data_IF_169523958870
#
_entry.id   IF_169523958870
#
_cell.length_a   1.000
_cell.length_b   1.000
_cell.length_c   1.000
_cell.angle_alpha   90.00
_cell.angle_beta   90.00
_cell.angle_gamma   90.00
#
_symmetry.space_group_name_H-M   'P 1'
#
loop_
_entity.id
_entity.type
_entity.pdbx_description
1 polymer ?
#
# COMPACT_ATOMS: atom_id res chain seq x y z
N UNK A 1 -4.55 -23.71 -27.26
CA UNK A 1 -4.86 -22.70 -26.25
C UNK A 1 -4.24 -21.98 -25.77
N UNK A 2 -3.82 -20.70 -26.42
CA UNK A 2 -2.16 -19.98 -25.58
C UNK A 2 -3.00 -18.77 -25.16
N UNK A 3 -2.06 -19.01 -23.58
CA UNK A 3 -2.07 -18.24 -22.90
C UNK A 3 -1.65 -17.29 -22.95
N UNK A 4 -1.91 -15.93 -23.33
CA UNK A 4 -1.11 -14.57 -23.45
C UNK A 4 -1.13 -14.09 -21.77
N UNK A 5 0.15 -14.89 -21.75
CA UNK A 5 0.86 -13.97 -19.83
C UNK A 5 1.16 -12.55 -20.48
N UNK A 6 -0.15 -11.56 -19.85
CA UNK A 6 0.21 -10.08 -20.13
C UNK A 6 1.66 -9.81 -19.38
N UNK A 7 2.72 -9.39 -19.78
CA UNK A 7 4.04 -8.69 -19.27
C UNK A 7 3.39 -7.72 -18.25
N UNK A 8 3.61 -7.34 -17.58
CA UNK A 8 3.95 -6.08 -16.73
C UNK A 8 4.05 -4.92 -17.53
N UNK A 9 3.13 -3.72 -18.10
CA UNK A 9 3.17 -3.23 -18.94
C UNK A 9 4.35 -2.10 -18.66
N UNK A 10 4.84 -1.95 -17.16
CA UNK A 10 6.05 -1.12 -16.94
C UNK A 10 7.29 -1.57 -16.51
N UNK A 11 8.30 -1.86 -17.21
CA UNK A 11 9.83 -1.81 -16.82
C UNK A 11 9.61 -0.79 -15.60
N UNK A 12 9.65 -1.28 -14.25
CA UNK A 12 10.16 -0.95 -12.85
C UNK A 12 11.40 0.16 -13.34
N UNK A 13 11.17 1.74 -12.46
CA UNK A 13 12.14 2.64 -12.80
C UNK A 13 13.43 2.41 -11.83
N UNK A 14 14.27 2.89 -11.76
CA UNK A 14 15.02 3.12 -10.64
C UNK A 14 14.75 4.19 -9.44
N UNK A 15 13.86 4.74 -9.89
CA UNK A 15 13.01 5.71 -9.28
C UNK A 15 11.80 5.14 -8.73
N UNK A 16 11.73 4.01 -9.36
CA UNK A 16 10.40 3.54 -8.20
C UNK A 16 10.62 3.40 -6.66
N UNK A 17 10.19 4.15 -5.68
CA UNK A 17 9.95 3.88 -4.39
C UNK A 17 8.71 2.77 -3.84
N UNK A 18 9.05 2.28 -3.05
CA UNK A 18 8.29 1.32 -2.05
C UNK A 18 8.82 2.08 -0.34
N UNK A 19 7.75 2.38 -0.14
CA UNK A 19 7.65 3.11 1.37
C UNK A 19 6.40 2.54 2.41
N UNK A 20 6.51 1.73 3.47
CA UNK A 20 5.66 1.20 4.80
C UNK A 20 5.89 2.45 5.53
N UNK A 21 5.15 2.86 5.90
CA UNK A 21 4.28 3.18 7.17
C UNK A 21 2.79 3.10 7.84
N UNK A 22 3.46 2.83 9.44
CA UNK A 22 2.50 2.37 10.47
C UNK A 22 1.58 3.96 10.57
N UNK A 23 0.44 3.67 10.62
CA UNK A 23 -0.63 4.42 10.52
C UNK A 23 -1.61 4.23 12.35
N UNK A 24 -0.88 4.88 13.47
CA UNK A 24 -1.04 4.90 14.95
C UNK A 24 -2.80 4.73 15.06
N UNK A 25 -3.31 5.61 14.30
CA UNK A 25 -4.75 5.83 14.57
C UNK A 25 -6.14 5.15 13.88
N UNK A 26 -5.49 4.61 13.14
CA UNK A 26 -5.90 3.75 12.62
C UNK A 26 -5.76 1.74 12.47
N UNK A 27 -4.53 1.56 13.07
CA UNK A 27 -3.84 0.46 12.92
C UNK A 27 -3.69 -0.29 11.83
N UNK A 28 -3.44 0.66 10.79
CA UNK A 28 -3.32 0.66 9.29
C UNK A 28 -1.66 0.34 9.29
N UNK A 29 -1.09 -0.34 8.25
CA UNK A 29 0.09 -0.13 7.57
C UNK A 29 -0.31 0.49 6.03
N UNK A 30 0.63 1.31 5.73
CA UNK A 30 0.30 2.49 4.76
C UNK A 30 1.40 1.63 3.73
N UNK A 31 1.29 1.16 2.62
CA UNK A 31 2.05 0.98 1.25
C UNK A 31 2.12 1.94 0.39
N UNK A 32 2.72 3.00 -0.21
CA UNK A 32 2.99 3.60 -1.33
C UNK A 32 4.09 3.15 -1.84
N UNK A 33 3.48 3.37 -3.37
CA UNK A 33 4.47 2.90 -4.31
C UNK A 33 4.29 4.10 -5.40
N UNK A 34 5.17 4.88 -6.14
CA UNK A 34 5.24 5.55 -7.01
C UNK A 34 5.86 4.78 -8.65
N UNK A 35 4.50 4.42 -9.34
CA UNK A 35 4.92 3.71 -10.58
C UNK A 35 5.16 4.54 -11.81
N UNK A 36 5.21 6.03 -11.38
CA UNK A 36 5.66 7.37 -11.78
C UNK A 36 5.55 8.22 -11.44
N UNK A 37 6.16 9.89 -12.30
CA UNK A 37 6.76 10.69 -11.65
C UNK A 37 5.14 11.90 -11.20
N UNK A 38 3.91 11.39 -11.30
CA UNK A 38 3.14 11.90 -11.42
C UNK A 38 1.52 10.93 -10.79
N UNK A 39 1.80 9.94 -10.57
CA UNK A 39 0.99 8.87 -9.60
C UNK A 39 1.68 8.09 -8.24
N UNK A 40 0.70 7.65 -7.46
CA UNK A 40 1.30 6.77 -6.41
C UNK A 40 0.26 6.16 -6.48
N UNK A 41 0.49 4.90 -5.92
CA UNK A 41 -0.58 3.88 -5.18
C UNK A 41 -0.14 4.08 -3.84
N UNK A 42 -1.50 4.22 -2.73
CA UNK A 42 -1.49 3.89 -1.35
C UNK A 42 -2.19 2.93 -1.56
N UNK A 43 -1.66 2.03 -0.87
CA UNK A 43 -2.51 0.83 -0.31
C UNK A 43 -2.66 0.54 0.92
N UNK A 44 -3.77 0.73 1.47
CA UNK A 44 -4.00 0.70 2.96
C UNK A 44 -4.01 -0.94 3.17
N UNK A 45 -3.74 -1.44 4.28
CA UNK A 45 -3.69 -2.97 4.81
C UNK A 45 -4.30 -2.64 6.43
N UNK A 46 -5.16 -3.36 6.77
CA UNK A 46 -5.62 -3.41 8.23
C UNK A 46 -4.45 -4.23 8.55
N UNK A 47 -4.32 -4.42 9.87
CA UNK A 47 -3.17 -5.20 10.24
C UNK A 47 -4.14 -5.86 11.48
N UNK A 48 -3.89 -7.64 12.09
CA UNK A 48 -4.52 -7.97 13.07
C UNK A 48 -3.71 -7.63 14.53
N UNK A 49 -4.65 -7.89 15.63
CA UNK A 49 -4.16 -7.50 16.71
C UNK A 49 -2.92 -8.63 16.90
N UNK A 50 -2.26 -9.25 16.73
CA UNK A 50 -1.11 -10.23 16.52
C UNK A 50 -0.06 -9.10 15.86
N UNK A 51 -0.23 -8.36 14.60
CA UNK A 51 0.40 -7.87 14.18
C UNK A 51 0.76 -6.28 14.60
N UNK A 52 -0.16 -6.07 15.42
CA UNK A 52 -0.13 -4.56 16.11
C UNK A 52 1.31 -4.80 17.07
N UNK A 53 0.75 -5.99 17.58
CA UNK A 53 1.71 -6.35 19.27
C UNK A 53 3.38 -5.83 18.52
N UNK A 54 3.34 -6.94 17.07
CA UNK A 54 4.88 -7.20 16.71
C UNK A 54 5.27 -6.31 15.78
N UNK A 55 4.65 -5.11 15.18
CA UNK A 55 5.11 -4.09 14.33
C UNK A 55 6.26 -3.03 14.81
N UNK A 56 6.22 -3.10 16.20
CA UNK A 56 6.99 -2.43 16.90
C UNK A 56 8.62 -3.01 16.85
N UNK A 57 8.64 -4.18 16.21
CA UNK A 57 10.30 -4.82 16.64
C UNK A 57 10.39 -4.91 15.28
N UNK A 58 12.02 -4.56 14.58
CA UNK A 58 12.48 -4.90 13.57
C UNK A 58 12.08 -6.16 13.03
N UNK A 59 11.66 -7.30 13.63
CA UNK A 59 11.48 -8.75 13.05
C UNK A 59 9.97 -8.80 12.72
N UNK A 60 9.19 -8.14 13.88
CA UNK A 60 7.60 -8.13 13.59
C UNK A 60 7.05 -7.28 12.35
N UNK A 61 8.09 -5.98 12.50
CA UNK A 61 7.79 -4.86 11.12
C UNK A 61 8.19 -5.97 9.55
N UNK A 62 8.92 -6.57 9.77
CA UNK A 62 9.52 -7.26 8.51
C UNK A 62 8.70 -8.47 8.25
N UNK A 63 8.50 -9.03 8.93
CA UNK A 63 7.08 -10.00 9.03
C UNK A 63 6.12 -9.55 7.99
N UNK A 64 5.43 -8.35 8.80
CA UNK A 64 4.26 -7.07 8.18
C UNK A 64 4.37 -6.97 6.65
N UNK A 65 5.74 -6.37 6.90
CA UNK A 65 5.77 -5.90 5.38
C UNK A 65 5.73 -7.29 4.32
N UNK A 66 6.35 -8.47 4.23
CA UNK A 66 6.81 -8.96 3.79
C UNK A 66 5.40 -9.85 3.28
N UNK A 67 4.47 -10.08 4.54
CA UNK A 67 3.03 -10.35 3.91
C UNK A 67 1.96 -8.81 3.17
N UNK A 68 2.20 -7.93 3.62
CA UNK A 68 1.80 -7.05 2.81
C UNK A 68 1.89 -7.00 1.40
N UNK A 69 3.43 -6.99 1.48
CA UNK A 69 4.06 -7.23 -0.55
C UNK A 69 3.06 -8.57 -1.12
N UNK A 70 3.38 -9.50 -0.48
CA UNK A 70 2.44 -10.68 -1.38
C UNK A 70 1.20 -10.74 -1.28
N UNK A 71 0.63 -9.95 -0.52
CA UNK A 71 -1.04 -9.46 -0.95
C UNK A 71 -1.15 -8.26 -1.72
N UNK A 72 -0.40 -7.86 -2.23
CA UNK A 72 -0.70 -5.86 -3.33
C UNK A 72 -1.07 -7.05 -4.66
N UNK A 73 -1.38 -8.12 -4.83
CA UNK A 73 -1.59 -8.64 -5.93
C UNK A 73 -3.05 -8.37 -5.96
N UNK A 74 -3.75 -9.05 -4.67
CA UNK A 74 -5.12 -8.78 -4.49
C UNK A 74 -5.92 -8.08 -3.48
N UNK A 75 -5.16 -6.35 -3.92
CA UNK A 75 -5.57 -5.29 -3.16
C UNK A 75 -6.77 -4.58 -4.42
N UNK A 76 -7.55 -4.05 -4.06
CA UNK A 76 -8.76 -3.35 -4.34
C UNK A 76 -8.91 -2.25 -4.21
N UNK A 77 -9.36 -1.59 -5.26
CA UNK A 77 -9.11 -0.35 -5.57
C UNK A 77 -10.40 0.49 -5.05
N UNK A 78 -10.27 1.27 -4.27
CA UNK A 78 -11.29 2.47 -3.58
C UNK A 78 -11.54 3.54 -4.82
N UNK A 79 -13.09 3.47 -4.99
CA UNK A 79 -13.45 4.52 -6.17
C UNK A 79 -14.05 5.69 -5.18
N UNK A 80 -14.56 5.58 -3.94
CA UNK A 80 -14.70 6.60 -3.07
C UNK A 80 -14.14 6.43 -2.07
N UNK A 81 -13.13 7.57 -1.78
CA UNK A 81 -12.20 8.10 -1.20
C UNK A 81 -12.95 8.40 0.37
N UNK A 82 -14.13 8.80 0.62
CA UNK A 82 -14.91 9.07 1.59
C UNK A 82 -15.32 8.02 2.68
N UNK A 83 -15.13 6.66 2.02
CA UNK A 83 -15.03 5.29 2.50
C UNK A 83 -14.19 4.80 3.54
N UNK A 84 -13.08 5.86 3.47
CA UNK A 84 -11.40 5.45 4.47
C UNK A 84 -11.24 6.62 5.49
N UNK A 85 -10.09 6.01 6.03
CA UNK A 85 -10.76 6.90 7.67
C UNK A 85 -9.71 8.25 6.87
N UNK A 86 -10.01 9.34 7.68
CA UNK A 86 -9.42 10.46 7.27
C UNK A 86 -7.82 10.50 7.24
N UNK A 87 -7.40 9.79 8.55
CA UNK A 87 -5.98 9.74 8.72
C UNK A 87 -5.49 8.87 8.02
N UNK A 88 -5.87 8.10 7.07
CA UNK A 88 -4.90 7.05 6.33
C UNK A 88 -4.79 7.95 4.49
N UNK A 89 -5.76 8.67 4.55
CA UNK A 89 -5.82 9.26 3.53
C UNK A 89 -5.04 10.84 3.71
N UNK A 90 -5.22 11.33 4.50
CA UNK A 90 -4.00 12.48 5.31
C UNK A 90 -2.57 12.30 5.00
N UNK A 91 -2.31 10.51 5.27
CA UNK A 91 -0.95 10.11 5.52
C UNK A 91 -0.70 9.56 4.03
N UNK A 92 -1.36 9.11 3.03
CA UNK A 92 -1.24 9.23 1.65
C UNK A 92 -1.33 10.28 1.12
N UNK A 93 -1.73 11.53 1.31
CA UNK A 93 -2.39 12.42 0.08
C UNK A 93 -0.70 13.77 0.98
N UNK A 94 0.20 13.19 1.56
CA UNK A 94 1.21 13.93 1.75
C UNK A 94 2.12 14.66 0.95
N UNK A 95 2.10 14.24 -0.32
CA UNK A 95 2.57 14.61 -1.36
C UNK A 95 1.37 15.62 -2.46
N UNK A 96 1.30 16.49 -2.49
CA UNK A 96 0.45 17.90 -3.16
C UNK A 96 0.63 17.98 -4.42
N UNK A 97 1.45 17.38 -4.92
CA UNK A 97 1.77 17.66 -6.90
C UNK A 97 1.42 16.26 -7.11
N UNK A 98 1.45 14.96 -6.11
CA UNK A 98 0.46 13.73 -7.11
C UNK A 98 -0.94 13.13 -7.11
N UNK A 99 -1.35 12.47 -8.46
CA UNK A 99 -2.36 11.81 -7.66
C UNK A 99 -2.45 10.66 -6.42
N UNK A 100 -2.84 10.32 -5.79
CA UNK A 100 -3.24 8.54 -5.32
C UNK A 100 -4.43 8.14 -5.68
N UNK A 101 -3.95 7.12 -6.33
CA UNK A 101 -5.28 5.89 -6.38
C UNK A 101 -4.75 4.78 -4.78
N UNK A 102 -5.85 5.13 -4.30
CA UNK A 102 -6.25 4.05 -3.48
C UNK A 102 -6.89 2.92 -3.50
N UNK A 103 -5.78 1.99 -2.57
CA UNK A 103 -6.06 0.07 -2.99
C UNK A 103 -6.19 -0.33 -1.13
N UNK A 104 -7.13 -1.07 -0.96
CA UNK A 104 -7.76 -1.63 0.25
C UNK A 104 -7.09 -3.18 0.35
N UNK A 105 -6.08 -3.66 1.28
CA UNK A 105 -5.50 -4.99 1.58
C UNK A 105 -6.20 -5.80 2.74
N UNK A 106 -7.67 -6.98 2.15
CA UNK A 106 -8.17 -7.15 2.86
C UNK A 106 -7.66 -8.60 3.34
N UNK A 107 -7.16 -9.03 4.26
CA UNK A 107 -6.89 -10.74 4.00
C UNK A 107 -7.40 -11.27 5.19
#
# INVERSE_FOLDING_TARGET
MRTTLRAPTHEPAETDSITFQFQPLTFHLLVKTHPDKMTYNCYIAALSDSEHAQIHTDAGMRAVELRILAALGSATAVTDVSTLDKHDVTTCTAHFSMQPHYFTITV
#
